data_IF_165357075942
#
_entry.id   IF_165357075942
#
_cell.length_a   1.000
_cell.length_b   1.000
_cell.length_c   1.000
_cell.angle_alpha   90.00
_cell.angle_beta   90.00
_cell.angle_gamma   90.00
#
_symmetry.space_group_name_H-M   'P 1'
#
loop_
_entity.id
_entity.type
_entity.pdbx_description
1 polymer ?
#
# COMPACT_ATOMS: atom_id res chain seq x y z
N UNK A 1 -18.65 11.01 -15.88
CA UNK A 1 -18.31 9.43 -16.08
C UNK A 1 -16.41 9.80 -16.40
N UNK A 2 -16.02 10.06 -17.34
CA UNK A 2 -14.47 10.56 -17.58
C UNK A 2 -13.76 11.44 -16.55
N UNK A 3 -14.33 12.40 -16.51
CA UNK A 3 -13.79 13.47 -15.37
C UNK A 3 -13.41 13.13 -13.88
N UNK A 4 -14.53 12.17 -13.26
CA UNK A 4 -14.22 11.23 -11.93
C UNK A 4 -13.48 10.04 -12.59
N UNK A 5 -12.69 10.06 -13.78
CA UNK A 5 -11.93 8.23 -13.97
C UNK A 5 -10.46 9.62 -13.84
N UNK A 6 -10.76 10.91 -14.60
CA UNK A 6 -9.55 11.42 -14.36
C UNK A 6 -9.02 11.97 -13.43
N UNK A 7 -10.24 12.22 -12.48
CA UNK A 7 -9.97 12.88 -10.82
C UNK A 7 -9.06 11.49 -9.99
N UNK A 8 -9.64 10.48 -10.28
CA UNK A 8 -9.07 9.32 -9.95
C UNK A 8 -7.60 8.92 -9.85
N UNK A 9 -7.47 9.08 -11.13
CA UNK A 9 -5.80 8.62 -12.13
C UNK A 9 -5.10 9.82 -11.27
N UNK A 10 -5.38 11.31 -11.55
CA UNK A 10 -4.65 11.83 -10.88
C UNK A 10 -5.03 11.97 -9.54
N UNK A 11 -5.57 11.85 -8.51
CA UNK A 11 -5.82 11.33 -7.03
C UNK A 11 -4.62 9.91 -6.76
N UNK A 12 -4.36 9.39 -7.44
CA UNK A 12 -3.89 8.45 -7.42
C UNK A 12 -2.53 8.61 -8.13
N UNK A 13 -1.38 9.48 -8.75
CA UNK A 13 -0.55 9.48 -9.42
C UNK A 13 -0.41 8.99 -10.85
N UNK A 14 -1.31 8.18 -11.76
CA UNK A 14 -1.17 7.48 -12.48
C UNK A 14 -0.64 8.17 -13.65
N UNK A 15 0.78 7.29 -14.10
CA UNK A 15 0.86 8.07 -15.27
C UNK A 15 0.64 7.35 -16.20
N UNK A 16 0.14 7.73 -17.09
CA UNK A 16 -0.35 7.25 -18.04
C UNK A 16 0.89 7.13 -19.85
N UNK A 17 1.20 5.50 -20.06
CA UNK A 17 2.46 5.41 -20.78
C UNK A 17 1.84 5.07 -22.19
N UNK A 18 2.39 5.92 -22.77
CA UNK A 18 2.65 6.28 -24.71
C UNK A 18 2.78 4.29 -25.35
N UNK A 19 1.82 4.45 -26.30
CA UNK A 19 1.33 2.86 -26.78
C UNK A 19 2.66 2.22 -27.57
N UNK A 20 4.04 3.17 -27.46
CA UNK A 20 5.44 2.25 -27.44
C UNK A 20 5.85 2.02 -26.90
N UNK A 21 5.47 1.81 -25.37
CA UNK A 21 5.64 1.61 -23.84
C UNK A 21 5.12 0.74 -23.12
N UNK A 22 3.73 0.42 -24.03
CA UNK A 22 2.86 -1.25 -23.54
C UNK A 22 3.88 -2.36 -23.98
N UNK A 23 5.26 -2.29 -24.66
CA UNK A 23 6.28 -2.92 -24.43
C UNK A 23 6.55 -3.20 -23.18
N UNK A 24 6.48 -2.64 -21.71
CA UNK A 24 6.82 -2.85 -20.69
C UNK A 24 6.03 -4.07 -20.33
N UNK A 25 5.40 -4.50 -21.17
CA UNK A 25 4.54 -5.19 -20.52
C UNK A 25 5.03 -6.85 -21.25
N UNK A 26 6.16 -6.56 -21.86
CA UNK A 26 6.51 -7.69 -22.51
C UNK A 26 7.79 -7.75 -22.07
N UNK A 27 8.05 -9.08 -21.60
CA UNK A 27 8.41 -10.01 -20.85
C UNK A 27 9.69 -10.56 -21.17
N UNK A 28 11.03 -9.43 -21.48
CA UNK A 28 11.92 -10.20 -21.82
C UNK A 28 13.12 -10.64 -21.09
N UNK A 29 12.82 -12.42 -21.53
CA UNK A 29 13.39 -13.43 -21.23
C UNK A 29 14.97 -13.02 -21.17
N UNK A 30 15.70 -12.43 -21.60
CA UNK A 30 17.12 -12.31 -21.80
C UNK A 30 17.62 -11.68 -20.76
N UNK A 31 17.19 -10.43 -20.78
CA UNK A 31 17.23 -9.90 -19.35
C UNK A 31 17.04 -10.32 -18.27
N UNK A 32 15.63 -10.79 -18.31
CA UNK A 32 15.63 -11.68 -16.64
C UNK A 32 16.41 -12.59 -16.57
N UNK A 33 16.88 -13.28 -17.37
CA UNK A 33 18.11 -14.52 -17.14
C UNK A 33 19.24 -13.91 -16.41
N UNK A 34 19.97 -12.69 -17.21
CA UNK A 34 21.27 -11.59 -17.07
C UNK A 34 20.95 -11.27 -15.83
N UNK A 35 19.88 -11.07 -15.40
CA UNK A 35 19.82 -10.19 -14.26
C UNK A 35 19.64 -11.43 -12.35
N UNK A 36 19.29 -12.43 -13.13
CA UNK A 36 19.15 -13.49 -12.58
C UNK A 36 20.83 -14.12 -12.42
N UNK A 37 21.62 -14.44 -13.64
CA UNK A 37 22.68 -14.46 -13.46
C UNK A 37 23.82 -13.97 -12.48
N UNK A 38 23.58 -12.64 -12.48
CA UNK A 38 24.78 -11.52 -12.11
C UNK A 38 24.06 -11.22 -10.46
N UNK A 39 22.79 -11.65 -9.94
CA UNK A 39 22.40 -11.61 -8.95
C UNK A 39 22.82 -9.99 -7.88
N UNK A 40 22.67 -8.80 -8.93
CA UNK A 40 23.05 -7.55 -8.10
C UNK A 40 22.70 -7.30 -6.74
N UNK A 41 21.30 -7.44 -6.23
CA UNK A 41 20.95 -7.48 -5.09
C UNK A 41 21.78 -8.20 -4.13
N UNK A 42 22.07 -9.71 -4.61
CA UNK A 42 23.32 -10.24 -3.50
C UNK A 42 24.40 -9.10 -2.48
N UNK A 43 25.27 -8.39 -3.69
CA UNK A 43 25.99 -7.49 -3.53
C UNK A 43 25.19 -5.97 -2.81
N UNK A 44 24.46 -5.48 -3.33
CA UNK A 44 24.12 -4.36 -2.83
C UNK A 44 22.29 -4.39 -2.25
N UNK A 45 22.32 -4.36 -0.76
CA UNK A 45 21.50 -4.26 -0.05
C UNK A 45 19.98 -3.43 -0.48
N UNK A 46 20.61 -2.27 -1.16
CA UNK A 46 19.70 -1.44 -1.23
C UNK A 46 19.55 -1.13 -2.63
N UNK A 47 19.89 -2.35 -3.49
CA UNK A 47 20.07 -2.48 -4.93
C UNK A 47 18.27 -1.98 -5.12
N UNK A 48 17.33 -2.58 -5.33
CA UNK A 48 16.15 -2.22 -5.53
C UNK A 48 15.57 -0.58 -4.79
N UNK A 49 15.37 -0.05 -5.46
CA UNK A 49 14.94 1.49 -4.88
C UNK A 49 13.46 1.51 -5.38
N UNK A 50 12.92 1.54 -6.55
CA UNK A 50 11.68 1.24 -7.25
C UNK A 50 10.75 0.14 -7.14
N UNK A 51 9.22 0.26 -7.18
CA UNK A 51 8.29 -0.66 -7.60
C UNK A 51 7.68 0.20 -8.58
N UNK A 52 7.03 -0.02 -10.02
CA UNK A 52 6.04 -0.07 -10.87
C UNK A 52 4.88 -0.80 -10.54
N UNK A 53 3.71 -0.16 -9.94
CA UNK A 53 2.46 -0.85 -10.25
C UNK A 53 1.28 -0.48 -11.39
N UNK A 54 1.07 -1.51 -12.23
CA UNK A 54 0.05 -0.97 -12.61
C UNK A 54 -1.15 -0.95 -12.53
N UNK A 55 -2.06 -0.05 -13.27
CA UNK A 55 -3.40 0.69 -12.31
C UNK A 55 -4.24 -0.46 -12.31
N UNK A 56 -4.68 -1.41 -13.01
CA UNK A 56 -5.30 -3.05 -12.78
C UNK A 56 -4.81 -3.40 -11.52
N UNK A 57 -3.06 -3.71 -11.27
CA UNK A 57 -3.18 -4.58 -10.14
C UNK A 57 -3.43 -3.68 -8.96
N UNK A 58 -3.09 -2.26 -9.08
CA UNK A 58 -3.35 -1.37 -7.97
C UNK A 58 -4.81 -2.05 -7.58
N UNK A 59 -5.90 -1.51 -8.30
CA UNK A 59 -7.17 -1.99 -8.36
C UNK A 59 -7.61 -3.11 -7.55
N UNK A 60 -6.93 -4.30 -8.12
CA UNK A 60 -7.26 -5.41 -7.45
C UNK A 60 -6.58 -5.63 -6.69
N UNK A 61 -5.82 -5.30 -5.98
CA UNK A 61 -5.21 -4.94 -4.43
C UNK A 61 -6.12 -4.36 -3.45
N UNK A 62 -6.12 -3.18 -3.69
CA UNK A 62 -7.32 -2.40 -3.13
C UNK A 62 -8.36 -2.85 -2.86
N UNK A 63 -9.14 -3.47 -3.90
CA UNK A 63 -10.65 -3.98 -3.93
C UNK A 63 -10.51 -5.03 -3.33
N UNK A 64 -9.56 -6.01 -3.06
CA UNK A 64 -9.25 -7.25 -2.06
C UNK A 64 -8.81 -6.81 -0.60
N UNK A 65 -7.94 -6.01 -0.69
CA UNK A 65 -8.02 -5.27 0.76
C UNK A 65 -9.14 -4.28 1.62
N UNK A 66 -9.81 -4.27 0.68
CA UNK A 66 -11.35 -3.48 1.74
C UNK A 66 -12.40 -4.29 1.24
N UNK A 67 -12.47 -5.63 0.37
CA UNK A 67 -12.94 -6.60 0.72
C UNK A 67 -13.08 -7.40 2.73
N UNK A 68 -11.69 -7.64 2.37
CA UNK A 68 -11.57 -8.29 3.63
C UNK A 68 -12.71 -7.27 5.41
N UNK A 69 -12.38 -6.30 4.81
CA UNK A 69 -13.32 -4.88 6.32
C UNK A 69 -12.13 -5.11 7.29
N UNK A 70 -12.31 -5.65 8.63
CA UNK A 70 -11.38 -5.62 9.72
C UNK A 70 -9.97 -6.60 9.62
N UNK A 71 -10.34 -7.66 8.49
CA UNK A 71 -9.13 -8.72 9.23
C UNK A 71 -8.26 -8.10 7.70
N UNK A 72 -7.08 -8.91 8.08
CA UNK A 72 -5.83 -8.85 6.61
C UNK A 72 -6.17 -9.98 6.19
N UNK A 73 -6.26 -9.43 5.28
CA UNK A 73 -5.91 -10.25 3.21
C UNK A 73 -5.00 -10.14 2.60
N UNK A 74 -4.61 -11.27 2.13
CA UNK A 74 -3.12 -11.62 1.40
C UNK A 74 -3.22 -11.74 0.28
N UNK A 75 -2.58 -11.53 -0.68
CA UNK A 75 -2.72 -12.33 -2.20
C UNK A 75 -1.01 -11.81 -2.60
N UNK A 76 -0.71 -12.34 -4.09
CA UNK A 76 0.41 -12.56 -4.85
C UNK A 76 0.02 -11.77 -5.95
N UNK A 77 1.47 -11.05 -6.08
CA UNK A 77 1.87 -9.99 -7.40
C UNK A 77 2.92 -10.25 -8.74
N UNK A 78 1.70 -10.43 -9.42
CA UNK A 78 2.98 -10.76 -11.02
C UNK A 78 3.82 -9.72 -11.36
N UNK A 79 5.11 -9.91 -12.06
CA UNK A 79 5.37 -9.30 -12.61
C UNK A 79 6.81 -9.46 -13.18
N UNK A 80 8.26 -8.58 -13.32
CA UNK A 80 8.95 -8.78 -13.57
C UNK A 80 10.11 -7.73 -12.74
N UNK A 81 11.48 -7.92 -12.96
CA UNK A 81 12.61 -6.94 -12.60
C UNK A 81 13.15 -6.00 -13.74
N UNK A 82 13.49 -4.97 -13.15
CA UNK A 82 14.04 -4.24 -14.29
C UNK A 82 15.30 -3.87 -13.18
N UNK A 83 16.51 -3.27 -14.34
CA UNK A 83 17.66 -2.69 -12.77
C UNK A 83 16.95 -1.99 -12.05
N UNK A 84 17.01 -1.53 -10.61
CA UNK A 84 16.82 -1.23 -9.63
C UNK A 84 15.16 -1.31 -9.38
N UNK A 85 14.24 -2.37 -10.31
CA UNK A 85 12.98 -1.82 -9.87
C UNK A 85 12.36 -3.02 -10.40
N UNK A 86 11.47 -3.20 -9.79
CA UNK A 86 10.14 -4.31 -9.65
C UNK A 86 8.76 -3.40 -10.38
N UNK A 87 7.86 -4.30 -11.53
CA UNK A 87 7.37 -3.69 -12.28
C UNK A 87 5.78 -4.65 -12.12
N UNK A 88 5.09 -4.33 -11.28
CA UNK A 88 3.92 -5.11 -11.05
C UNK A 88 2.89 -4.74 -12.01
N UNK A 89 2.85 -6.04 -12.75
CA UNK A 89 1.54 -6.05 -14.29
C UNK A 89 0.21 -6.74 -13.69
N UNK A 90 -0.01 -7.82 -12.69
CA UNK A 90 -1.08 -8.23 -11.86
C UNK A 90 -1.28 -8.27 -10.71
N UNK A 91 -1.87 -8.68 -10.14
CA UNK A 91 -1.83 -9.16 -8.60
C UNK A 91 -3.27 -10.09 -8.67
N UNK A 92 -3.22 -11.41 -7.70
CA UNK A 92 -4.19 -11.98 -7.42
C UNK A 92 -4.25 -11.98 -5.66
N UNK A 93 -5.88 -12.53 -5.70
CA UNK A 93 -5.88 -13.12 -4.25
C UNK A 93 -5.72 -14.04 -3.67
N UNK A 94 -4.61 -14.89 -2.63
CA UNK A 94 -4.68 -15.97 -2.04
C UNK A 94 -6.65 -16.42 -1.31
N UNK A 95 -6.57 -17.37 -1.26
CA UNK A 95 -7.96 -17.95 -0.29
C UNK A 95 -7.95 -18.82 0.86
N UNK A 96 -7.31 -17.21 1.25
CA UNK A 96 -6.37 -17.38 2.86
C UNK A 96 -7.27 -15.96 3.68
N UNK A 97 -7.76 -16.55 4.66
CA UNK A 97 -8.16 -15.21 5.63
C UNK A 97 -6.86 -15.09 6.66
N UNK A 98 -6.63 -13.96 7.08
CA UNK A 98 -5.20 -13.66 7.73
C UNK A 98 -5.88 -13.77 9.75
N UNK A 99 -6.10 -15.27 10.10
CA UNK A 99 -6.17 -15.70 11.27
C UNK A 99 -5.24 -17.06 11.59
N UNK A 100 -4.75 -16.91 12.49
CA UNK A 100 -3.68 -17.64 13.55
C UNK A 100 -3.73 -19.05 13.00
N UNK A 101 -4.73 -19.69 12.30
CA UNK A 101 -4.57 -21.34 12.49
C UNK A 101 -4.04 -21.58 11.04
N UNK A 102 -3.04 -21.33 10.62
CA UNK A 102 -2.07 -21.46 9.58
C UNK A 102 -1.65 -22.82 8.92
N UNK A 103 -1.94 -23.96 9.73
CA UNK A 103 -0.82 -25.32 8.69
C UNK A 103 -2.01 -25.73 7.52
N UNK A 104 -3.44 -25.60 7.43
CA UNK A 104 -4.26 -26.33 6.16
C UNK A 104 -4.49 -25.12 5.19
N UNK A 105 -4.38 -23.74 5.84
CA UNK A 105 -4.79 -22.55 4.91
C UNK A 105 -3.58 -22.39 3.93
N UNK A 106 -2.37 -22.83 4.07
CA UNK A 106 -0.96 -22.34 3.56
C UNK A 106 -0.76 -23.66 2.58
N UNK A 107 -1.17 -25.00 2.47
CA UNK A 107 -1.50 -25.91 1.29
C UNK A 107 -2.25 -25.22 0.47
N UNK A 108 -3.41 -24.71 0.41
CA UNK A 108 -4.74 -25.11 -0.12
C UNK A 108 -4.30 -23.10 -1.16
N UNK A 109 -3.37 -22.43 -0.28
CA UNK A 109 -3.18 -21.33 -0.63
C UNK A 109 -1.64 -21.34 -2.14
N UNK A 110 -0.88 -22.51 -1.05
CA UNK A 110 0.28 -22.85 -2.02
C UNK A 110 -0.09 -23.41 -3.72
N UNK A 111 -1.03 -24.42 -3.29
CA UNK A 111 -1.68 -25.68 -4.39
C UNK A 111 -3.11 -24.26 -5.46
N UNK A 112 -3.51 -23.36 -4.97
CA UNK A 112 -3.71 -22.48 -5.96
C UNK A 112 -3.18 -21.11 -6.52
N UNK A 113 -2.32 -21.40 -5.95
CA UNK A 113 -0.84 -20.09 -6.26
C UNK A 113 -0.06 -20.96 -7.61
N UNK A 114 0.26 -21.86 -7.46
CA UNK A 114 0.52 -22.91 -8.23
C UNK A 114 -0.16 -23.47 -9.78
N UNK A 115 -1.64 -23.62 -9.26
CA UNK A 115 -2.85 -23.81 -10.83
C UNK A 115 -2.81 -22.55 -11.00
N UNK A 116 -3.16 -21.10 -10.37
CA UNK A 116 -3.17 -19.96 -11.15
C UNK A 116 -2.01 -19.76 -12.04
N UNK A 117 -0.77 -19.35 -11.65
CA UNK A 117 0.02 -19.00 -12.41
C UNK A 117 0.68 -20.15 -13.56
N UNK A 118 0.03 -21.47 -13.71
CA UNK A 118 0.06 -22.64 -14.40
C UNK A 118 -0.90 -21.95 -15.89
N UNK A 119 -1.96 -21.67 -15.09
CA UNK A 119 -3.60 -21.21 -15.75
C UNK A 119 -3.12 -19.43 -16.66
N UNK A 120 -2.04 -18.65 -16.09
CA UNK A 120 -1.90 -17.74 -16.51
C UNK A 120 -0.61 -18.38 -18.21
N UNK A 121 -0.02 -18.91 -17.39
CA UNK A 121 1.40 -19.40 -18.97
C UNK A 121 0.79 -20.36 -19.94
N UNK A 122 -0.59 -20.94 -19.48
CA UNK A 122 -1.17 -21.15 -20.84
C UNK A 122 -1.85 -20.57 -21.70
N UNK A 123 -2.22 -19.27 -20.83
CA UNK A 123 -2.39 -17.90 -21.34
C UNK A 123 -2.12 -17.19 -22.22
N UNK A 124 -0.44 -17.65 -21.93
CA UNK A 124 0.27 -16.70 -22.76
C UNK A 124 1.20 -15.76 -21.74
N UNK A 125 1.03 -15.51 -20.95
CA UNK A 125 1.14 -14.64 -19.60
C UNK A 125 2.31 -15.43 -18.93
N UNK A 126 3.48 -15.29 -19.41
CA UNK A 126 5.34 -15.12 -18.44
C UNK A 126 5.36 -14.96 -17.46
N UNK A 127 4.80 -13.63 -16.43
CA UNK A 127 5.15 -12.61 -16.01
C UNK A 127 5.25 -14.11 -14.49
N UNK A 128 6.46 -14.02 -13.89
CA UNK A 128 6.68 -14.74 -12.79
C UNK A 128 5.84 -13.96 -11.39
N UNK A 129 5.81 -14.90 -10.26
CA UNK A 129 5.31 -14.05 -8.71
C UNK A 129 6.84 -13.12 -8.46
N UNK A 130 6.70 -12.09 -8.25
CA UNK A 130 7.52 -10.96 -7.78
C UNK A 130 7.67 -10.48 -6.13
N UNK A 131 6.17 -10.58 -6.20
CA UNK A 131 6.49 -10.29 -4.62
C UNK A 131 4.30 -10.20 -4.05
N UNK A 132 4.16 -10.24 -3.16
CA UNK A 132 3.03 -10.39 -1.91
C UNK A 132 2.51 -8.99 -1.94
N UNK A 133 1.40 -8.88 -1.35
CA UNK A 133 0.33 -8.33 -0.70
C UNK A 133 -0.29 -8.54 0.49
N UNK A 134 -0.26 -7.25 0.95
CA UNK A 134 -1.31 -7.92 2.52
C UNK A 134 -2.04 -6.40 2.77
N UNK A 135 -3.23 -6.45 3.96
CA UNK A 135 -3.90 -4.97 4.06
C UNK A 135 -3.42 -4.94 5.41
N UNK A 136 -3.59 -3.89 5.93
CA UNK A 136 -3.52 -2.87 7.34
C UNK A 136 -4.34 -2.36 7.73
N UNK A 137 -6.01 -3.24 8.16
CA UNK A 137 -6.90 -1.71 8.10
C UNK A 137 -6.97 -0.82 8.92
N UNK A 138 -6.31 0.26 9.19
CA UNK A 138 -6.71 1.42 9.80
C UNK A 138 -4.92 1.69 10.78
N UNK A 139 -4.28 1.17 10.17
CA UNK A 139 -2.69 1.48 11.14
C UNK A 139 -1.59 1.02 10.22
N UNK A 140 -1.89 1.74 8.96
CA UNK A 140 -0.90 2.17 8.60
C UNK A 140 0.27 0.91 7.64
N UNK A 141 0.92 1.68 6.46
CA UNK A 141 1.88 0.68 5.18
C UNK A 141 2.88 0.63 6.42
N UNK A 142 3.39 -0.44 6.89
CA UNK A 142 4.44 -0.78 7.65
C UNK A 142 4.59 -2.44 7.85
N UNK A 143 6.02 -3.28 7.88
CA UNK A 143 6.06 -4.82 8.41
C UNK A 143 6.11 -4.66 9.90
N UNK A 144 5.32 -5.77 10.37
CA UNK A 144 5.10 -6.42 11.24
C UNK A 144 6.22 -7.93 11.72
N UNK A 145 6.59 -7.44 12.57
CA UNK A 145 7.75 -8.91 13.03
C UNK A 145 7.49 -10.25 12.31
N UNK A 146 5.92 -10.46 11.91
CA UNK A 146 5.55 -11.74 11.02
C UNK A 146 6.18 -11.43 9.78
N UNK A 147 5.59 -10.13 8.91
CA UNK A 147 5.99 -9.59 7.92
C UNK A 147 6.97 -9.72 6.92
N UNK A 148 8.11 -9.13 8.14
CA UNK A 148 9.75 -9.67 8.33
C UNK A 148 10.03 -10.68 8.10
N UNK A 149 9.36 -11.74 8.81
CA UNK A 149 10.13 -13.10 8.39
C UNK A 149 9.61 -13.97 7.61
N UNK A 150 8.23 -13.03 7.09
CA UNK A 150 7.80 -13.80 5.75
C UNK A 150 8.81 -13.09 4.33
N UNK A 151 8.58 -12.13 5.05
CA UNK A 151 9.95 -11.63 3.43
C UNK A 151 11.30 -11.56 3.57
N UNK A 152 12.03 -12.07 4.73
CA UNK A 152 12.83 -12.55 4.29
C UNK A 152 13.33 -14.38 4.03
N UNK A 153 11.91 -14.86 4.53
CA UNK A 153 12.44 -15.83 3.99
C UNK A 153 11.81 -16.29 2.15
N UNK A 154 10.47 -15.14 1.70
CA UNK A 154 10.45 -15.23 0.35
C UNK A 154 11.85 -14.48 -0.81
N UNK A 155 12.39 -13.44 -0.06
CA UNK A 155 13.24 -13.09 -0.57
C UNK A 155 15.19 -13.81 -0.45
N UNK A 156 14.97 -15.26 0.54
CA UNK A 156 16.04 -15.83 -0.20
C UNK A 156 16.04 -17.24 -1.56
N UNK A 157 14.79 -17.19 -1.95
CA UNK A 157 14.69 -17.99 -2.99
C UNK A 157 14.98 -16.57 -4.59
N UNK A 158 14.68 -15.44 -4.08
CA UNK A 158 15.05 -14.77 -4.96
C UNK A 158 14.75 -12.96 -4.92
N UNK A 159 14.55 -12.16 -6.14
CA UNK A 159 14.17 -11.18 -5.81
C UNK A 159 12.31 -10.81 -5.34
N UNK A 160 12.03 -10.76 -4.12
CA UNK A 160 10.60 -10.15 -3.88
C UNK A 160 10.29 -9.39 -2.98
N UNK A 161 9.43 -8.67 -3.18
CA UNK A 161 8.77 -7.08 -2.36
C UNK A 161 7.74 -7.43 -2.14
N UNK A 162 7.51 -6.84 -0.74
CA UNK A 162 6.42 -7.24 0.32
C UNK A 162 5.41 -5.69 -0.11
N UNK A 163 4.06 -5.44 -0.18
CA UNK A 163 3.37 -3.94 -0.76
C UNK A 163 2.06 -4.25 0.65
N UNK A 164 2.17 -3.44 1.47
CA UNK A 164 1.09 -3.13 2.21
C UNK A 164 0.30 -2.21 1.82
N UNK A 165 -0.95 -2.25 2.16
CA UNK A 165 -2.08 -1.55 2.04
C UNK A 165 -3.06 -1.33 2.64
N UNK A 166 -3.65 0.06 2.80
CA UNK A 166 -4.17 0.49 4.40
C UNK A 166 -5.83 1.19 3.98
N UNK A 167 -7.05 -0.30 3.14
CA UNK A 167 -8.01 0.07 3.27
C UNK A 167 -8.64 1.44 3.59
N UNK A 168 -8.53 1.10 4.92
CA UNK A 168 -9.27 2.20 5.91
C UNK A 168 -8.75 4.03 5.79
N UNK A 169 -7.65 4.38 5.86
CA UNK A 169 -6.88 5.25 4.80
C UNK A 169 -7.22 5.43 3.89
N UNK A 170 -6.99 4.84 2.90
CA UNK A 170 -7.39 4.90 1.82
C UNK A 170 -8.75 5.58 1.41
N UNK A 171 -9.76 4.75 2.25
CA UNK A 171 -11.17 5.77 2.02
C UNK A 171 -11.01 7.62 2.73
N UNK A 172 -10.73 7.37 3.97
CA UNK A 172 -10.33 8.39 4.61
C UNK A 172 -9.84 9.61 3.76
N UNK A 173 -8.91 9.34 3.05
CA UNK A 173 -7.88 10.14 2.40
C UNK A 173 -8.10 10.70 0.89
N UNK A 174 -9.34 9.90 0.47
CA UNK A 174 -9.22 9.41 -0.82
C UNK A 174 -8.16 9.43 -2.22
N UNK A 175 -6.72 9.03 -1.56
CA UNK A 175 -5.80 8.67 -2.12
C UNK A 175 -5.58 7.09 -1.44
N UNK A 176 -4.97 6.42 -2.41
CA UNK A 176 -4.24 4.93 -2.52
C UNK A 176 -3.14 4.76 -1.30
N UNK A 177 -3.52 4.34 -0.01
CA UNK A 177 -2.36 4.63 0.66
C UNK A 177 -1.71 3.32 0.67
N UNK A 178 -0.51 2.81 0.63
CA UNK A 178 0.30 1.74 0.10
C UNK A 178 1.80 2.28 0.38
N UNK A 179 2.31 1.27 0.91
CA UNK A 179 3.99 1.05 0.95
C UNK A 179 4.37 -0.03 0.91
N UNK A 180 5.56 0.25 -0.22
CA UNK A 180 6.54 -1.15 -0.94
C UNK A 180 7.81 -1.43 -0.24
N UNK A 181 8.18 -2.40 0.48
CA UNK A 181 9.15 -2.85 1.53
C UNK A 181 10.20 -3.78 0.64
N UNK A 182 11.13 -4.32 1.35
CA UNK A 182 12.18 -5.00 1.50
C UNK A 182 12.81 -5.16 2.79
N UNK A 183 13.02 -6.28 3.29
CA UNK A 183 13.83 -6.67 4.14
C UNK A 183 15.70 -6.61 3.74
N UNK A 184 16.85 -6.18 4.78
CA UNK A 184 17.61 -6.03 4.45
C UNK A 184 18.20 -7.88 5.00
N UNK A 185 19.55 -8.22 4.31
CA UNK A 185 19.99 -9.47 4.60
C UNK A 185 20.44 -9.37 6.12
N UNK A 186 20.13 -10.81 6.98
CA UNK A 186 20.42 -10.86 8.35
C UNK A 186 22.13 -10.04 8.97
N UNK A 187 22.89 -10.37 7.96
CA UNK A 187 24.38 -9.85 8.80
C UNK A 187 24.17 -8.81 8.52
N UNK A 188 23.19 -7.78 8.08
CA UNK A 188 23.51 -6.33 7.50
C UNK A 188 22.50 -5.25 8.40
N UNK A 189 23.40 -4.45 8.94
CA UNK A 189 22.73 -3.65 9.66
C UNK A 189 22.59 -1.86 9.43
N UNK A 190 22.00 -1.34 9.09
CA UNK A 190 21.88 -0.40 8.65
C UNK A 190 22.58 1.18 9.42
N UNK A 191 23.17 2.11 8.94
CA UNK A 191 23.62 2.99 9.19
C UNK A 191 22.47 3.88 10.26
N UNK A 192 22.64 4.43 11.21
CA UNK A 192 21.11 4.79 11.84
C UNK A 192 20.78 5.95 11.08
N UNK A 193 21.53 6.59 10.32
CA UNK A 193 20.96 8.34 9.44
C UNK A 193 19.88 8.04 8.58
N UNK A 194 19.75 6.60 8.36
CA UNK A 194 18.97 6.26 7.18
C UNK A 194 17.17 6.05 7.10
N UNK A 195 16.68 6.79 8.49
CA UNK A 195 15.29 7.00 8.54
C UNK A 195 14.85 8.13 9.19
N UNK A 196 15.90 9.51 9.11
CA UNK A 196 15.83 10.91 9.63
C UNK A 196 14.15 11.21 8.16
N UNK A 197 14.07 10.37 6.87
CA UNK A 197 13.22 11.10 5.59
C UNK A 197 11.96 10.51 5.53
N UNK A 198 11.71 9.33 6.74
CA UNK A 198 10.52 8.52 6.32
C UNK A 198 9.90 9.36 6.94
N UNK A 199 8.15 9.39 5.83
CA UNK A 199 7.16 10.02 6.03
C UNK A 199 6.61 9.46 7.41
N UNK A 200 6.53 10.73 8.28
CA UNK A 200 5.73 10.46 9.73
C UNK A 200 4.69 9.33 9.70
N UNK A 201 4.55 8.09 9.63
CA UNK A 201 2.99 7.49 10.03
C UNK A 201 2.63 7.32 11.54
N UNK A 202 1.15 7.57 11.29
CA UNK A 202 0.63 7.71 12.70
C UNK A 202 0.33 5.97 13.00
N UNK A 203 1.23 5.60 13.92
CA UNK A 203 0.72 4.37 14.06
C UNK A 203 0.44 3.88 15.50
N UNK A 204 -0.92 3.28 15.58
CA UNK A 204 -1.58 3.19 16.59
C UNK A 204 -0.78 2.39 17.88
N UNK A 205 -0.93 3.33 19.04
CA UNK A 205 -0.40 2.82 20.63
C UNK A 205 -0.18 1.52 20.63
N UNK A 206 -0.79 0.59 19.98
CA UNK A 206 -1.37 -1.06 20.63
C UNK A 206 -0.11 -1.43 19.58
N UNK A 207 0.35 -0.80 18.33
CA UNK A 207 0.94 -1.28 17.67
C UNK A 207 2.30 -1.12 17.36
N UNK A 208 2.58 -0.43 18.12
CA UNK A 208 3.93 0.77 18.18
C UNK A 208 5.02 0.15 18.93
N UNK A 209 5.02 -1.05 19.36
CA UNK A 209 5.66 -1.98 20.22
C UNK A 209 6.17 -2.65 18.91
N UNK A 210 5.44 -3.02 18.18
CA UNK A 210 5.97 -3.51 17.19
C UNK A 210 6.66 -3.45 16.02
N UNK A 211 6.16 -2.44 15.65
CA UNK A 211 6.44 -1.11 14.67
C UNK A 211 8.09 -0.67 15.21
N UNK A 212 8.64 -0.31 16.33
CA UNK A 212 9.65 0.13 16.86
C UNK A 212 10.66 -1.14 16.86
N UNK A 213 10.69 -2.13 17.15
CA UNK A 213 11.32 -3.47 17.32
C UNK A 213 11.60 -4.17 15.93
N UNK A 214 11.08 -3.75 14.78
CA UNK A 214 11.41 -4.22 13.17
C UNK A 214 12.04 -3.39 12.40
N UNK A 215 11.58 -1.86 12.52
CA UNK A 215 11.80 -0.56 11.82
C UNK A 215 12.98 -0.59 11.06
N UNK A 216 14.53 -0.92 12.03
CA UNK A 216 15.38 -1.02 11.06
C UNK A 216 15.53 -2.44 10.14
N UNK A 217 14.91 -3.46 10.28
CA UNK A 217 15.01 -4.97 9.65
C UNK A 217 14.66 -4.59 8.22
N UNK A 218 13.88 -3.63 7.66
CA UNK A 218 13.55 -3.66 6.44
C UNK A 218 13.85 -2.17 5.62
N UNK A 219 13.32 -1.50 4.30
CA UNK A 219 13.54 -0.56 3.83
C UNK A 219 12.28 -0.19 3.15
N UNK A 220 11.84 1.21 2.84
CA UNK A 220 11.13 1.78 1.93
C UNK A 220 11.40 1.28 0.42
N UNK A 221 10.67 1.30 -0.63
CA UNK A 221 10.92 1.24 -2.12
C UNK A 221 9.92 2.51 -2.25
N UNK A 222 10.29 3.46 -3.40
CA UNK A 222 9.66 4.52 -3.98
C UNK A 222 8.61 3.91 -4.80
N UNK A 223 7.19 4.08 -4.20
CA UNK A 223 5.61 3.31 -5.11
C UNK A 223 5.73 4.22 -6.01
N UNK A 224 5.71 4.13 -7.13
CA UNK A 224 5.08 4.87 -9.06
C UNK A 224 3.80 3.99 -9.44
N UNK A 225 2.95 4.22 -10.51
CA UNK A 225 1.60 4.16 -11.02
C UNK A 225 1.99 4.50 -12.22
N UNK A 226 1.32 3.32 -13.65
CA UNK A 226 1.60 3.56 -14.51
C UNK A 226 -0.10 2.97 -14.69
N UNK A 227 -0.16 3.34 -16.20
CA UNK A 227 -1.73 2.59 -16.87
C UNK A 227 -1.23 2.73 -18.24
N UNK A 228 -1.05 1.23 -19.02
CA UNK A 228 -1.40 0.86 -20.27
C UNK A 228 -2.83 1.42 -21.25
N UNK A 229 -2.36 1.05 -22.54
CA UNK A 229 -3.94 0.82 -22.85
C UNK A 229 -4.38 -0.28 -22.57
N UNK A 230 -4.01 -1.33 -22.25
CA UNK A 230 -5.11 -2.11 -21.95
C UNK A 230 -5.46 -1.91 -20.64
N UNK A 231 -4.76 -1.80 -19.42
CA UNK A 231 -5.59 -0.98 -18.47
C UNK A 231 -6.39 0.12 -18.58
N UNK A 232 -6.17 0.76 -19.60
CA UNK A 232 -7.26 2.06 -19.98
C UNK A 232 -8.55 1.28 -20.22
N UNK A 233 -8.55 0.53 -21.18
CA UNK A 233 -9.86 -0.21 -21.88
C UNK A 233 -10.77 -0.71 -20.96
N UNK A 234 -9.75 -1.67 -19.92
CA UNK A 234 -10.37 -2.31 -18.70
C UNK A 234 -10.76 -1.91 -17.96
N UNK A 235 -10.02 -0.36 -17.72
CA UNK A 235 -10.81 0.68 -16.31
C UNK A 235 -11.88 1.08 -16.88
N UNK A 236 -12.42 1.96 -18.52
CA UNK A 236 -13.22 2.19 -18.71
C UNK A 236 -14.20 1.18 -18.71
N UNK A 237 -14.24 -0.20 -19.03
CA UNK A 237 -15.39 -0.69 -18.95
C UNK A 237 -15.39 -1.43 -17.82
N UNK A 238 -15.03 -0.85 -16.47
CA UNK A 238 -15.43 -1.22 -15.37
C UNK A 238 -15.61 0.04 -15.00
N UNK A 239 -15.44 0.89 -15.00
CA UNK A 239 -16.13 2.68 -14.89
C UNK A 239 -17.67 2.77 -14.83
N UNK A 240 -18.01 1.99 -15.78
CA UNK A 240 -19.11 2.06 -16.53
C UNK A 240 -20.22 1.15 -15.65
N UNK A 241 -19.73 0.27 -14.56
CA UNK A 241 -20.48 -0.84 -14.17
C UNK A 241 -20.42 -1.02 -12.61
N UNK A 242 -19.00 -0.19 -11.68
CA UNK A 242 -18.85 -0.84 -10.61
C UNK A 242 -18.20 0.80 -9.58
N UNK A 243 -17.49 1.52 -10.03
CA UNK A 243 -16.76 2.39 -9.71
C UNK A 243 -17.50 3.54 -9.24
N UNK A 244 -18.91 4.03 -9.69
CA UNK A 244 -19.49 5.33 -9.51
C UNK A 244 -20.05 4.72 -8.13
N UNK A 245 -20.63 4.12 -7.55
CA UNK A 245 -20.87 3.58 -6.46
C UNK A 245 -19.89 3.54 -5.11
N UNK A 246 -18.61 2.82 -5.59
CA UNK A 246 -17.68 3.13 -4.63
C UNK A 246 -16.72 4.44 -4.50
N UNK A 247 -16.89 5.25 -5.29
CA UNK A 247 -16.29 6.56 -5.55
C UNK A 247 -17.19 7.52 -5.08
N UNK A 248 -18.59 7.53 -5.50
CA UNK A 248 -19.62 8.54 -4.50
C UNK A 248 -19.73 8.21 -3.08
N UNK A 249 -19.47 7.04 -2.59
CA UNK A 249 -19.45 7.07 -1.30
C UNK A 249 -18.69 8.13 -0.23
N UNK A 250 -19.35 8.56 0.76
CA UNK A 250 -19.05 9.63 1.42
C UNK A 250 -17.93 9.22 2.05
N UNK A 251 -16.28 9.82 3.00
CA UNK A 251 -15.76 9.04 3.22
C UNK A 251 -16.18 9.28 5.19
N UNK A 252 -16.93 10.40 5.29
CA UNK A 252 -17.73 9.84 6.84
C UNK A 252 -18.11 9.34 6.97
N UNK A 253 -19.26 8.16 6.52
CA UNK A 253 -19.61 7.47 6.55
C UNK A 253 -18.94 6.19 6.29
N UNK A 254 -18.07 5.65 5.74
CA UNK A 254 -18.00 4.48 5.27
C UNK A 254 -16.36 4.33 5.97
N UNK A 255 -15.77 5.39 6.93
CA UNK A 255 -14.83 5.42 7.17
C UNK A 255 -14.98 6.16 8.89
N UNK A 256 -16.64 5.81 9.53
CA UNK A 256 -16.81 6.62 10.18
C UNK A 256 -16.11 5.53 11.55
N UNK A 257 -15.86 4.35 11.83
CA UNK A 257 -15.58 3.51 12.96
C UNK A 257 -13.94 3.58 13.00
N UNK A 258 -12.86 3.96 11.93
CA UNK A 258 -11.91 4.00 11.76
C UNK A 258 -11.30 5.64 12.38
N UNK A 259 -12.46 6.79 11.51
CA UNK A 259 -11.86 8.26 12.40
C UNK A 259 -12.50 8.13 14.21
N UNK A 260 -13.10 7.28 14.49
CA UNK A 260 -13.44 6.71 16.17
C UNK A 260 -12.08 6.37 16.31
N UNK A 261 -11.53 5.03 16.04
CA UNK A 261 -10.49 4.47 16.69
C UNK A 261 -9.24 5.75 16.57
N UNK A 262 -9.21 6.74 15.47
CA UNK A 262 -8.15 7.52 15.56
C UNK A 262 -8.06 8.19 16.53
N UNK A 263 -9.70 8.97 16.53
CA UNK A 263 -9.40 9.83 17.83
C UNK A 263 -9.48 9.32 19.23
N UNK A 264 -9.89 7.79 19.56
CA UNK A 264 -9.15 7.55 20.97
C UNK A 264 -8.00 7.12 21.06
N UNK A 265 -7.62 6.90 19.90
CA UNK A 265 -5.93 6.62 20.32
C UNK A 265 -5.71 7.92 20.36
N UNK A 266 -5.38 8.91 19.55
CA UNK A 266 -4.98 10.42 20.07
C UNK A 266 -5.05 10.57 21.41
N UNK A 267 -6.22 10.59 22.14
CA UNK A 267 -6.64 10.83 23.29
C UNK A 267 -5.75 9.74 24.07
N UNK A 268 -5.44 8.68 24.02
CA UNK A 268 -4.77 7.62 24.84
C UNK A 268 -3.29 7.90 24.59
N UNK A 269 -2.81 8.46 23.55
CA UNK A 269 -1.36 9.25 23.55
C UNK A 269 -1.45 10.17 24.01
N UNK A 270 -2.24 11.26 24.18
CA UNK A 270 -2.27 12.66 24.85
C UNK A 270 -2.26 12.26 25.96
N UNK A 271 -3.26 11.16 26.94
CA UNK A 271 -3.20 10.74 28.38
C UNK A 271 -1.92 10.45 28.81
N UNK A 272 -1.16 9.02 27.78
CA UNK A 272 0.50 9.19 27.92
C UNK A 272 1.40 10.16 27.99
N UNK A 273 1.33 11.14 27.52
CA UNK A 273 2.11 12.43 27.74
C UNK A 273 2.23 12.88 28.77
N UNK A 274 1.03 13.40 29.04
CA UNK A 274 0.24 14.14 30.29
C UNK A 274 1.08 13.60 31.35
N UNK A 275 0.63 12.28 31.59
CA UNK A 275 1.52 11.35 32.87
C UNK A 275 2.86 11.73 32.72
N UNK A 276 3.51 11.38 31.56
CA UNK A 276 4.98 11.92 31.50
C UNK A 276 5.23 13.18 31.85
N UNK A 277 4.69 14.10 31.35
CA UNK A 277 5.00 15.51 32.11
C UNK A 277 4.66 15.77 33.03
N UNK A 278 3.62 15.56 33.90
CA UNK A 278 3.75 15.52 35.16
C UNK A 278 4.37 14.76 36.38
N UNK A 279 5.33 13.28 35.85
CA UNK A 279 6.16 12.60 36.74
C UNK A 279 7.25 13.10 36.28
N UNK A 280 7.84 13.71 35.30
CA UNK A 280 8.47 14.20 34.89
C UNK A 280 9.12 15.71 35.71
N UNK A 281 8.56 16.20 36.51
CA UNK A 281 8.28 17.80 36.80
C UNK A 281 9.74 18.18 37.59
N UNK A 282 10.46 17.17 38.49
CA UNK A 282 11.51 17.56 39.28
C UNK A 282 12.68 17.08 38.65
N UNK A 283 13.14 16.98 36.92
CA UNK A 283 14.35 16.23 36.99
C UNK A 283 14.67 17.50 36.00
N UNK A 284 15.99 18.11 36.11
CA UNK A 284 16.86 19.05 35.02
C UNK A 284 17.20 18.03 34.24
N UNK A 285 17.08 18.27 32.60
CA UNK A 285 17.11 17.57 31.40
C UNK A 285 16.37 16.95 30.90
N UNK A 286 14.86 16.69 31.48
CA UNK A 286 13.80 16.23 30.39
C UNK A 286 13.02 17.02 29.52
N UNK A 287 13.61 18.27 29.38
CA UNK A 287 12.97 19.28 27.93
C UNK A 287 12.65 18.44 27.08
N UNK A 288 13.72 18.47 26.44
CA UNK A 288 13.86 17.74 25.05
C UNK A 288 13.33 16.53 24.38
N UNK A 289 13.37 16.14 25.99
CA UNK A 289 12.66 14.41 25.39
C UNK A 289 11.39 15.18 25.16
N UNK A 290 10.63 15.80 26.14
CA UNK A 290 8.91 16.10 26.76
C UNK A 290 8.68 16.63 24.95
N UNK A 291 9.30 17.66 24.84
CA UNK A 291 9.21 18.70 23.45
C UNK A 291 8.98 17.44 22.48
N UNK A 292 9.91 16.17 21.85
CA UNK A 292 9.57 15.78 20.78
C UNK A 292 8.69 14.53 21.21
N UNK A 293 8.14 14.21 22.12
CA UNK A 293 7.00 13.68 22.22
C UNK A 293 5.49 14.00 22.02
N UNK A 294 5.86 15.69 22.65
CA UNK A 294 4.44 16.31 22.51
C UNK A 294 4.33 17.26 20.78
N UNK A 295 5.99 17.19 20.08
CA UNK A 295 5.71 17.23 18.71
C UNK A 295 4.81 16.16 17.59
N UNK A 296 5.32 14.75 18.23
CA UNK A 296 5.01 13.95 18.02
C UNK A 296 3.67 13.54 17.81
N UNK A 297 2.54 14.22 18.74
CA UNK A 297 1.56 14.32 19.14
C UNK A 297 0.91 15.11 18.52
N UNK A 298 1.27 16.48 17.96
CA UNK A 298 0.98 17.28 16.96
C UNK A 298 0.53 16.93 16.18
N UNK A 299 1.70 16.12 15.59
CA UNK A 299 1.72 16.24 14.23
C UNK A 299 0.70 14.95 13.65
N UNK A 300 0.83 13.90 14.62
CA UNK A 300 -0.22 13.04 14.92
C UNK A 300 -1.51 13.32 14.53
N UNK A 301 -1.70 14.46 15.42
CA UNK A 301 -3.37 15.06 15.05
C UNK A 301 -3.41 16.15 14.28
N UNK A 302 -2.28 16.90 13.24
CA UNK A 302 -2.45 17.30 12.34
C UNK A 302 -2.40 16.00 11.05
N UNK A 303 -2.02 15.17 10.97
CA UNK A 303 -2.21 14.64 9.79
C UNK A 303 -3.60 14.19 10.05
N UNK A 304 -4.50 13.76 11.24
CA UNK A 304 -6.07 13.38 10.89
C UNK A 304 -6.55 14.27 10.10
N UNK A 305 -6.49 15.26 10.85
CA UNK A 305 -7.44 17.24 10.51
C UNK A 305 -6.97 16.92 8.90
N UNK A 306 -5.79 17.08 7.98
CA UNK A 306 -5.38 16.44 7.05
C UNK A 306 -6.09 15.35 6.21
N UNK A 307 -5.62 14.62 6.70
CA UNK A 307 -6.97 12.99 6.25
C UNK A 307 -8.33 13.51 6.14
N UNK A 308 -8.92 13.84 7.05
CA UNK A 308 -10.34 14.38 6.96
C UNK A 308 -10.86 15.44 6.12
N UNK A 309 -9.76 16.59 6.17
CA UNK A 309 -10.34 17.57 5.39
C UNK A 309 -9.93 16.98 3.82
N UNK A 310 -9.23 16.50 3.46
CA UNK A 310 -8.55 15.96 2.00
C UNK A 310 -9.65 15.18 1.68
N UNK A 311 -10.47 14.05 2.72
CA UNK A 311 -11.56 12.76 2.45
C UNK A 311 -12.70 13.94 2.19
N UNK A 312 -13.34 15.00 2.84
CA UNK A 312 -13.99 15.76 2.55
C UNK A 312 -13.90 16.41 1.29
N UNK A 313 -12.92 17.18 0.81
CA UNK A 313 -12.87 17.78 -0.31
C UNK A 313 -12.65 16.85 -1.63
N UNK A 314 -12.29 15.63 -1.56
CA UNK A 314 -12.39 14.97 -2.44
C UNK A 314 -13.84 14.01 -2.84
N UNK A 315 -14.61 14.06 -1.73
CA UNK A 315 -16.21 14.21 -1.64
C UNK A 315 -17.03 14.97 -2.33
N UNK A 316 -16.73 15.93 -1.77
CA UNK A 316 -17.63 17.32 -2.25
C UNK A 316 -16.97 17.64 -4.21
N UNK A 317 -15.69 17.38 -4.27
CA UNK A 317 -15.44 17.08 -6.21
C UNK A 317 -16.22 16.16 -6.84
N UNK A 318 -16.22 15.03 -6.06
CA UNK A 318 -17.04 13.78 -6.76
C UNK A 318 -18.19 14.22 -6.59
N UNK A 319 -18.74 14.58 -5.83
CA UNK A 319 -20.17 14.99 -5.43
C UNK A 319 -20.85 16.47 -7.30
N UNK A 320 -19.78 17.03 -7.22
CA UNK A 320 -20.01 18.55 -7.89
C UNK A 320 -19.53 17.52 -9.76
N UNK A 321 -18.83 16.77 -9.44
CA UNK A 321 -18.30 16.21 -10.87
C UNK A 321 -19.44 15.08 -11.14
N UNK A 322 -20.60 14.80 -10.69
CA UNK A 322 -21.48 14.16 -10.76
C UNK A 322 -22.62 14.27 -10.78
N UNK A 323 -22.99 15.50 -10.06
CA UNK A 323 -24.28 16.46 -10.24
C UNK A 323 -24.24 17.02 -11.70
N UNK A 324 -22.81 17.42 -11.95
CA UNK A 324 -22.99 18.21 -13.86
C UNK A 324 -23.43 17.23 -15.03
N UNK A 325 -22.66 15.95 -14.23
CA UNK A 325 -22.92 14.54 -15.24
C UNK A 325 -24.92 14.38 -15.50
N UNK A 326 -25.08 14.46 -14.78
CA UNK A 326 -26.91 14.21 -14.33
C UNK A 326 -27.47 15.47 -15.23
N UNK A 327 -26.80 16.56 -14.94
CA UNK A 327 -27.38 18.13 -15.55
C UNK A 327 -27.35 17.96 -17.05
N UNK A 328 -26.61 17.37 -17.36
CA UNK A 328 -26.30 17.26 -18.95
C UNK A 328 -27.35 15.98 -19.64
N UNK A 329 -27.34 14.99 -18.85
CA UNK A 329 -28.06 14.31 -19.38
C UNK A 329 -29.21 14.26 -19.43
N UNK A 330 -30.17 15.62 -19.09
CA UNK A 330 -31.58 15.55 -18.90
C UNK A 330 -32.16 15.86 -20.55
N UNK A 331 -32.48 15.83 -21.43
CA UNK A 331 -33.02 16.08 -22.62
C UNK A 331 -33.48 17.53 -22.61
N UNK A 332 -33.07 18.33 -23.24
CA UNK A 332 -33.64 19.58 -23.42
C UNK A 332 -35.33 19.54 -23.65
N UNK A 333 -36.52 20.05 -22.51
CA UNK A 333 -37.71 20.07 -22.84
C UNK A 333 -38.13 21.09 -23.33
#
# INVERSE_FOLDING_TARGET
MQAAQQSWELDNSISVFDPQRDALYQYDAETQKRLNDERPWAKDPYYFKYVRISATALLKMVMHARSGGSLEVMGLMQGYILPETFVVTDAFRLPVEGTETRVNAQDEANEYMVSYLQSCRDAGRVDNAVGWYHSHPGYGCWLSGIDVATQQTQQMSGPFVAVVIDPDRTISAGKVEIGSFRTFPLDFTPAKEAHEDDEFQTIPVGKAEDFGTHANRYYSLETTHFKSTLDSDILSLLWNKYWVSTLSQSPLFASRDYGSKQMIDLSDKLRKVSRQIENSGSRPGGSAVKDQQLEKVVRGGQRIVSEEVKGLMASEVKLKLFRNVEEQSKPAT
#
